data_IF_271439535322
#
_entry.id   IF_271439535322
#
_cell.length_a   1.000
_cell.length_b   1.000
_cell.length_c   1.000
_cell.angle_alpha   90.00
_cell.angle_beta   90.00
_cell.angle_gamma   90.00
#
_symmetry.space_group_name_H-M   'P 1'
#
loop_
_entity.id
_entity.type
_entity.pdbx_description
1 polymer ?
#
# COMPACT_ATOMS: atom_id res chain seq x y z
N UNK A 1 50.19 -29.65 54.91
CA UNK A 1 51.19 -30.04 55.14
C UNK A 1 51.09 -29.67 53.44
N UNK A 2 52.13 -29.60 52.69
CA UNK A 2 52.09 -30.06 51.40
C UNK A 2 52.06 -28.69 50.13
N UNK A 3 52.92 -27.69 49.80
CA UNK A 3 54.11 -27.59 49.21
C UNK A 3 53.60 -28.68 47.85
N UNK A 4 53.87 -28.12 46.53
CA UNK A 4 54.93 -26.81 46.38
C UNK A 4 54.33 -26.46 44.26
N UNK A 5 54.44 -24.54 44.50
CA UNK A 5 54.12 -24.38 43.08
C UNK A 5 54.84 -23.91 42.52
N UNK A 6 54.62 -23.25 40.84
CA UNK A 6 55.43 -22.42 40.10
C UNK A 6 54.69 -22.41 39.01
N UNK A 7 54.32 -20.79 38.44
CA UNK A 7 54.99 -19.25 38.26
C UNK A 7 55.81 -19.84 37.15
N UNK A 8 55.40 -18.89 36.25
CA UNK A 8 56.76 -18.17 35.72
C UNK A 8 56.68 -18.41 34.31
N UNK A 9 56.75 -17.31 33.05
CA UNK A 9 56.67 -16.18 32.81
C UNK A 9 56.53 -15.40 31.75
N UNK A 10 55.10 -14.61 31.05
CA UNK A 10 55.54 -13.56 30.65
C UNK A 10 55.88 -12.99 29.36
N UNK A 11 55.90 -11.92 28.50
CA UNK A 11 54.43 -10.94 28.85
C UNK A 11 54.05 -10.46 27.47
N UNK A 12 52.93 -9.82 26.97
CA UNK A 12 52.72 -8.51 27.29
C UNK A 12 51.65 -7.53 26.91
N UNK A 13 51.22 -6.63 26.08
CA UNK A 13 50.37 -5.62 26.02
C UNK A 13 49.79 -6.10 24.42
N UNK A 14 48.33 -5.63 24.36
CA UNK A 14 46.93 -4.57 24.64
C UNK A 14 46.01 -4.59 24.24
N UNK A 15 45.31 -3.80 25.34
CA UNK A 15 44.16 -2.59 25.92
C UNK A 15 42.58 -3.54 24.39
N UNK A 16 41.80 -2.85 24.76
CA UNK A 16 40.40 -2.93 25.26
C UNK A 16 39.35 -2.99 23.47
N UNK A 17 38.69 -4.09 23.40
CA UNK A 17 37.46 -3.83 22.39
C UNK A 17 36.40 -4.54 22.49
N UNK A 18 35.31 -4.37 23.35
CA UNK A 18 34.15 -4.68 22.01
C UNK A 18 33.10 -3.50 23.57
N UNK A 19 32.79 -3.01 23.48
CA UNK A 19 31.32 -1.96 23.92
C UNK A 19 30.43 -2.99 23.22
N UNK A 20 28.94 -3.25 23.38
CA UNK A 20 28.22 -4.25 23.32
C UNK A 20 27.06 -3.04 22.91
N UNK A 21 27.17 -2.34 22.13
CA UNK A 21 25.74 -1.66 21.70
C UNK A 21 25.12 -2.38 20.36
N UNK A 22 23.69 -3.43 20.56
CA UNK A 22 22.64 -3.49 19.96
C UNK A 22 22.29 -2.74 19.84
N UNK A 23 22.69 -1.75 18.32
CA UNK A 23 21.56 -1.06 17.84
C UNK A 23 20.40 -1.80 17.05
N UNK A 24 19.30 -1.84 17.24
CA UNK A 24 18.55 -2.46 16.45
C UNK A 24 18.20 -2.27 14.75
N UNK A 25 18.16 -3.76 14.05
CA UNK A 25 18.46 -3.57 13.05
C UNK A 25 17.12 -2.38 11.92
N UNK A 26 17.51 -1.33 11.78
CA UNK A 26 17.33 -0.54 10.65
C UNK A 26 16.89 -1.16 9.70
N UNK A 27 15.37 -1.57 9.26
CA UNK A 27 15.00 -1.64 8.00
C UNK A 27 15.40 -1.03 6.93
N UNK A 28 16.71 -2.19 6.51
CA UNK A 28 16.96 -2.05 5.06
C UNK A 28 15.82 -2.76 4.53
N UNK A 29 15.40 -1.66 3.56
CA UNK A 29 14.23 -1.94 2.76
C UNK A 29 14.89 -2.18 1.57
N UNK A 30 14.47 -3.71 0.34
CA UNK A 30 14.82 -4.20 -0.22
C UNK A 30 15.17 -3.46 -1.35
N UNK A 31 16.59 -3.65 -1.58
CA UNK A 31 16.82 -2.62 -3.03
C UNK A 31 16.07 -2.66 -4.27
N UNK A 32 15.88 -3.56 -4.09
CA UNK A 32 14.48 -4.51 -5.12
C UNK A 32 13.49 -3.48 -5.70
N UNK A 33 13.23 -3.53 -4.21
CA UNK A 33 11.66 -2.90 -3.83
C UNK A 33 12.16 -0.93 -3.93
N UNK A 34 13.20 -0.67 -4.17
CA UNK A 34 13.23 1.30 -4.35
C UNK A 34 13.11 1.39 -6.39
N UNK A 35 14.48 0.42 -6.88
CA UNK A 35 14.26 0.63 -7.70
C UNK A 35 13.41 0.69 -8.96
N UNK A 36 12.03 -0.44 -8.69
CA UNK A 36 10.91 -0.28 -9.65
C UNK A 36 10.56 1.09 -9.47
N UNK A 37 10.08 1.28 -7.87
CA UNK A 37 9.56 2.75 -7.68
C UNK A 37 10.02 3.45 -7.98
N UNK A 38 11.64 3.71 -8.77
CA UNK A 38 12.12 4.72 -9.09
C UNK A 38 11.72 4.63 -11.00
N UNK A 39 12.30 3.93 -11.58
CA UNK A 39 11.74 3.53 -12.52
C UNK A 39 9.98 3.85 -13.14
N UNK A 40 9.26 3.46 -12.05
CA UNK A 40 7.63 3.79 -12.18
C UNK A 40 7.52 5.46 -12.60
N UNK A 41 8.28 5.63 -11.35
CA UNK A 41 8.34 7.21 -11.02
C UNK A 41 8.82 8.18 -12.57
N UNK A 42 9.66 7.90 -13.68
CA UNK A 42 10.41 7.90 -14.24
C UNK A 42 9.68 7.98 -15.59
N UNK A 43 9.08 6.60 -15.89
CA UNK A 43 7.78 6.71 -16.40
C UNK A 43 6.74 7.26 -16.26
N UNK A 44 5.98 7.47 -15.21
CA UNK A 44 4.89 8.18 -15.31
C UNK A 44 5.61 9.42 -15.24
N UNK A 45 6.46 10.34 -15.26
CA UNK A 45 7.13 11.85 -15.59
C UNK A 45 7.00 11.67 -17.06
N UNK A 46 7.45 10.53 -17.93
CA UNK A 46 7.82 10.71 -19.33
C UNK A 46 6.53 10.45 -20.17
N UNK A 47 5.53 10.20 -19.52
CA UNK A 47 4.42 9.84 -20.46
C UNK A 47 3.73 11.03 -20.18
N UNK A 48 2.26 11.00 -21.00
CA UNK A 48 1.43 12.01 -21.44
C UNK A 48 0.57 12.25 -20.47
N UNK A 49 0.74 11.85 -19.08
CA UNK A 49 -0.08 12.03 -17.84
C UNK A 49 0.94 12.79 -17.11
N UNK A 50 2.39 13.40 -17.11
CA UNK A 50 2.90 14.03 -16.26
C UNK A 50 2.52 14.90 -15.43
N UNK A 51 1.80 15.70 -15.97
CA UNK A 51 1.20 17.16 -15.19
C UNK A 51 0.31 16.07 -14.47
N UNK A 52 -0.78 15.93 -14.73
CA UNK A 52 -1.45 15.23 -13.61
C UNK A 52 -1.18 13.95 -12.60
N UNK A 53 -0.02 13.83 -12.76
CA UNK A 53 0.48 12.57 -12.14
C UNK A 53 1.58 13.43 -10.82
N UNK A 54 1.98 14.50 -11.43
CA UNK A 54 2.65 15.78 -10.31
C UNK A 54 1.62 16.22 -9.41
N UNK A 55 0.75 16.52 -10.14
CA UNK A 55 -0.52 17.15 -9.03
C UNK A 55 -0.77 16.18 -8.63
N UNK A 56 -0.91 14.69 -8.49
CA UNK A 56 -1.18 13.53 -7.51
C UNK A 56 0.15 13.41 -6.72
N UNK A 57 1.09 13.65 -7.29
CA UNK A 57 2.03 13.31 -5.80
C UNK A 57 2.19 14.82 -4.95
N UNK A 58 1.81 15.83 -5.40
CA UNK A 58 1.69 17.02 -4.47
C UNK A 58 0.37 16.72 -3.29
N UNK A 59 -0.59 16.01 -4.15
CA UNK A 59 -1.91 16.03 -2.91
C UNK A 59 -1.59 15.16 -2.05
N UNK A 60 -0.92 13.65 -2.27
CA UNK A 60 -0.94 12.54 -1.82
C UNK A 60 0.13 13.19 -0.59
N UNK A 61 1.21 14.15 -0.98
CA UNK A 61 2.16 14.72 0.11
C UNK A 61 1.74 15.48 1.13
N UNK A 62 0.68 16.17 0.67
CA UNK A 62 -0.35 16.99 1.53
C UNK A 62 -1.37 16.41 2.36
N UNK A 63 -1.54 15.34 2.14
CA UNK A 63 -2.72 14.14 2.12
C UNK A 63 -1.68 13.19 3.40
N UNK A 64 -0.45 13.06 3.50
CA UNK A 64 -0.21 12.54 4.44
C UNK A 64 0.58 13.22 5.68
N UNK A 65 0.94 14.73 5.29
CA UNK A 65 1.12 15.48 6.52
C UNK A 65 -0.34 15.67 7.03
N UNK A 66 -1.36 16.25 6.58
CA UNK A 66 -2.52 16.84 7.02
C UNK A 66 -3.38 15.56 8.04
N UNK A 67 -3.08 14.22 7.49
CA UNK A 67 -3.28 12.81 8.33
C UNK A 67 -5.33 13.08 8.24
N UNK A 68 -6.08 13.61 7.77
CA UNK A 68 -6.92 13.77 7.83
C UNK A 68 -7.90 13.72 6.08
N UNK A 69 -7.48 13.62 4.82
CA UNK A 69 -7.63 13.82 4.01
C UNK A 69 -7.33 12.28 3.31
N UNK A 70 -8.28 11.97 2.53
CA UNK A 70 -8.36 10.28 1.80
C UNK A 70 -7.55 10.74 1.04
N UNK A 71 -6.32 9.38 0.35
CA UNK A 71 -5.49 9.91 -0.51
C UNK A 71 -6.40 9.48 -2.03
N UNK A 72 -7.12 8.84 -1.96
CA UNK A 72 -7.93 8.86 -2.97
C UNK A 72 -8.56 9.73 -3.84
N UNK A 73 -8.80 10.84 -3.29
CA UNK A 73 -9.18 11.84 -3.43
C UNK A 73 -8.16 12.39 -4.86
N UNK A 74 -6.41 11.92 -4.68
CA UNK A 74 -5.99 12.51 -5.57
C UNK A 74 -5.69 11.48 -6.83
N UNK A 75 -6.25 10.77 -6.58
CA UNK A 75 -6.46 9.83 -8.12
C UNK A 75 -7.04 10.12 -9.10
N UNK A 76 -8.37 10.63 -9.17
CA UNK A 76 -9.59 10.95 -10.54
C UNK A 76 -9.29 11.93 -11.60
N UNK A 77 -8.20 12.51 -11.51
CA UNK A 77 -7.41 13.11 -12.45
C UNK A 77 -6.19 12.72 -13.61
N UNK A 78 -5.94 12.26 -12.30
CA UNK A 78 -4.46 10.95 -13.12
C UNK A 78 -5.50 9.85 -13.68
N UNK A 79 -6.10 8.54 -12.92
CA UNK A 79 -6.69 7.35 -13.50
C UNK A 79 -7.30 8.02 -14.87
N UNK A 80 -8.37 9.19 -14.76
CA UNK A 80 -8.79 9.62 -16.21
C UNK A 80 -7.76 9.88 -17.51
N UNK A 81 -6.72 10.57 -17.02
CA UNK A 81 -5.94 10.95 -18.31
C UNK A 81 -4.82 9.68 -18.23
N UNK A 82 -5.24 8.15 -17.79
CA UNK A 82 -3.93 7.52 -17.72
C UNK A 82 -4.97 6.43 -19.04
N UNK A 83 -6.41 6.54 -18.62
CA UNK A 83 -7.66 5.85 -19.32
C UNK A 83 -7.75 6.24 -20.46
N UNK A 84 -7.07 7.47 -20.79
CA UNK A 84 -7.07 8.44 -22.38
C UNK A 84 -6.10 7.84 -22.73
N UNK A 85 -5.29 7.95 -22.38
CA UNK A 85 -3.89 7.39 -23.04
C UNK A 85 -3.40 5.80 -22.48
N UNK A 86 -4.41 4.84 -22.28
CA UNK A 86 -4.35 3.46 -22.29
C UNK A 86 -3.58 2.66 -22.74
N UNK A 87 -2.97 3.04 -23.91
CA UNK A 87 -1.96 2.36 -24.50
C UNK A 87 -0.75 2.81 -24.46
N UNK A 88 -0.68 3.63 -24.06
CA UNK A 88 0.60 4.01 -22.91
C UNK A 88 0.61 3.20 -21.80
N UNK A 89 -0.36 3.51 -20.70
CA UNK A 89 0.08 2.99 -19.43
C UNK A 89 -0.66 1.64 -19.48
N UNK A 90 -0.89 1.04 -20.51
CA UNK A 90 -1.83 -0.18 -20.47
C UNK A 90 -0.33 -1.51 -19.37
N UNK A 91 0.38 -1.45 -19.30
CA UNK A 91 0.89 -2.43 -18.10
C UNK A 91 0.36 -2.12 -17.03
N UNK A 92 -0.01 -0.39 -16.46
CA UNK A 92 -0.51 -0.56 -14.98
C UNK A 92 -1.79 -0.70 -14.81
N UNK A 93 -2.43 -0.39 -16.18
CA UNK A 93 -4.30 -0.54 -16.13
C UNK A 93 -4.33 -1.81 -16.19
N UNK A 94 -3.92 -2.85 -17.08
CA UNK A 94 -3.91 -4.05 -16.92
C UNK A 94 -3.47 -5.09 -15.59
N UNK A 95 -2.67 -4.04 -14.92
CA UNK A 95 -2.20 -4.64 -13.11
C UNK A 95 -3.23 -4.38 -12.53
N UNK A 96 -3.91 -3.15 -12.25
CA UNK A 96 -5.18 -2.62 -11.85
C UNK A 96 -6.83 -3.78 -12.21
N UNK A 97 -6.66 -3.90 -13.68
CA UNK A 97 -8.17 -4.61 -13.93
C UNK A 97 -7.66 -6.19 -13.46
N UNK A 98 -6.69 -6.34 -13.48
CA UNK A 98 -6.32 -7.77 -13.19
C UNK A 98 -6.35 -8.15 -11.56
N UNK A 99 -6.08 -6.90 -10.98
CA UNK A 99 -6.84 -7.19 -9.16
C UNK A 99 -8.36 -7.00 -8.76
N UNK A 100 -9.11 -6.27 -9.70
CA UNK A 100 -10.08 -5.91 -9.36
C UNK A 100 -10.88 -7.03 -9.85
N UNK A 101 -10.15 -8.54 -10.95
CA UNK A 101 -10.91 -8.70 -11.32
C UNK A 101 -10.58 -9.90 -10.31
N UNK A 102 -9.78 -10.43 -9.10
CA UNK A 102 -9.39 -10.79 -7.89
C UNK A 102 -10.77 -10.66 -6.79
N UNK A 103 -10.93 -8.89 -6.61
CA UNK A 103 -12.00 -8.83 -6.33
C UNK A 103 -13.50 -8.96 -6.46
N UNK A 104 -13.61 -9.39 -7.80
CA UNK A 104 -15.04 -9.33 -8.61
C UNK A 104 -15.09 -10.95 -8.11
N UNK A 105 -13.85 -11.94 -7.95
CA UNK A 105 -14.43 -13.52 -7.79
C UNK A 105 -14.77 -13.67 -6.55
N UNK A 106 -15.00 -13.16 -5.43
CA UNK A 106 -14.93 -13.15 -3.95
C UNK A 106 -16.17 -12.44 -3.94
N UNK A 107 -16.71 -11.33 -4.55
CA UNK A 107 -17.19 -10.45 -4.87
C UNK A 107 -18.66 -10.86 -4.06
N UNK A 108 -19.35 -11.73 -4.65
CA UNK A 108 -20.94 -12.14 -3.27
C UNK A 108 -20.72 -12.73 -2.44
N UNK A 109 -19.42 -13.61 -1.64
CA UNK A 109 -19.21 -13.69 -0.39
C UNK A 109 -18.60 -12.60 0.42
N UNK A 110 -18.00 -11.37 -0.30
CA UNK A 110 -17.35 -10.34 0.65
C UNK A 110 -18.70 -9.46 0.61
N UNK A 111 -19.85 -9.19 -0.09
CA UNK A 111 -21.17 -8.93 0.24
C UNK A 111 -21.97 -9.24 1.66
N UNK A 112 -22.12 -10.71 1.65
CA UNK A 112 -22.40 -11.19 2.51
C UNK A 112 -22.19 -11.23 3.53
N UNK A 113 -20.79 -11.00 3.71
CA UNK A 113 -19.99 -10.80 4.95
C UNK A 113 -20.35 -9.20 5.23
N UNK A 114 -20.32 -8.42 4.59
CA UNK A 114 -20.67 -7.19 4.56
C UNK A 114 -22.21 -7.10 5.10
N UNK A 115 -23.06 -7.30 4.51
CA UNK A 115 -24.98 -7.17 4.70
C UNK A 115 -24.93 -8.51 6.13
N UNK A 116 -24.20 -9.12 6.06
CA UNK A 116 -24.44 -10.03 7.73
C UNK A 116 -23.95 -9.92 8.98
N UNK A 117 -22.71 -9.19 8.62
CA UNK A 117 -21.70 -9.00 9.92
C UNK A 117 -22.15 -7.87 10.87
N UNK A 118 -21.40 -7.38 11.61
CA UNK A 118 -21.38 -6.48 12.75
C UNK A 118 -21.29 -4.82 11.94
N UNK A 119 -20.85 -4.73 10.94
CA UNK A 119 -21.09 -3.41 10.07
C UNK A 119 -21.85 -3.19 8.90
N UNK A 120 -23.08 -4.03 9.02
CA UNK A 120 -23.58 -4.02 7.86
C UNK A 120 -24.64 -2.61 8.32
N UNK A 121 -25.21 -2.29 9.25
CA UNK A 121 -25.63 -0.69 8.93
C UNK A 121 -24.94 0.25 8.34
N UNK A 122 -23.51 0.18 8.73
CA UNK A 122 -22.19 1.12 8.08
C UNK A 122 -22.46 1.19 6.66
N UNK A 123 -22.33 -0.56 6.12
CA UNK A 123 -22.02 -0.77 5.25
C UNK A 123 -23.43 -0.26 3.98
N UNK A 124 -24.53 -0.51 4.42
CA UNK A 124 -25.50 0.00 3.65
C UNK A 124 -26.37 1.25 3.61
N UNK A 125 -25.26 2.37 4.45
CA UNK A 125 -25.44 3.56 4.78
C UNK A 125 -24.07 3.96 3.32
N UNK A 126 -23.35 3.41 3.29
CA UNK A 126 -21.99 3.48 2.20
C UNK A 126 -22.73 3.58 1.09
N UNK A 127 -23.50 1.78 0.87
CA UNK A 127 -24.24 1.88 -0.56
C UNK A 127 -25.55 2.40 -0.72
N UNK A 128 -25.92 3.28 -0.16
CA UNK A 128 -26.77 4.37 -0.18
C UNK A 128 -26.18 5.48 -1.19
N UNK A 129 -25.38 5.95 0.00
CA UNK A 129 -24.67 6.96 -0.39
C UNK A 129 -23.91 6.73 -2.04
N UNK A 130 -23.26 5.86 -2.26
CA UNK A 130 -22.62 5.19 -3.49
C UNK A 130 -23.76 5.06 -4.83
N UNK A 131 -25.14 4.89 -4.51
CA UNK A 131 -26.04 5.25 -5.83
C UNK A 131 -26.53 6.47 -5.57
N UNK A 132 -26.68 6.86 -5.12
CA UNK A 132 -26.69 8.63 -4.46
C UNK A 132 -26.06 9.36 -5.59
N UNK A 133 -24.48 9.20 -5.03
CA UNK A 133 -23.63 9.60 -5.93
C UNK A 133 -23.57 9.40 -7.62
N UNK A 134 -23.80 8.35 -8.01
CA UNK A 134 -23.80 7.63 -9.21
C UNK A 134 -25.00 8.72 -10.25
N UNK A 135 -26.07 7.90 -9.54
CA UNK A 135 -27.25 8.98 -10.17
C UNK A 135 -26.61 10.37 -10.16
N UNK A 136 -26.55 11.27 -9.30
CA UNK A 136 -26.55 12.54 -9.02
C UNK A 136 -24.88 13.10 -9.63
N UNK A 137 -24.16 11.87 -10.62
CA UNK A 137 -23.10 12.18 -11.18
C UNK A 137 -21.92 12.72 -10.45
N UNK A 138 -21.80 12.71 -9.09
CA UNK A 138 -20.84 13.16 -8.23
C UNK A 138 -19.68 12.52 -7.75
N UNK A 139 -18.70 13.18 -7.44
CA UNK A 139 -17.46 12.32 -7.01
C UNK A 139 -17.61 11.51 -6.22
N UNK A 140 -17.51 10.02 -6.01
CA UNK A 140 -18.00 9.43 -5.09
C UNK A 140 -17.22 9.28 -4.36
N UNK A 141 -15.88 9.29 -4.09
CA UNK A 141 -14.79 9.81 -2.95
C UNK A 141 -14.87 11.15 -2.44
N UNK A 142 -15.42 12.04 -2.43
CA UNK A 142 -15.38 13.16 -1.92
C UNK A 142 -16.76 13.15 -1.22
N UNK A 143 -17.98 12.66 -1.97
CA UNK A 143 -19.22 12.71 -1.86
C UNK A 143 -19.38 11.60 -0.34
N UNK A 144 -19.00 10.55 -0.42
CA UNK A 144 -18.97 9.52 0.42
C UNK A 144 -18.00 9.27 1.32
N UNK A 145 -16.64 10.24 1.23
CA UNK A 145 -15.97 10.34 2.12
C UNK A 145 -16.36 10.18 4.01
N UNK A 146 -17.06 10.65 4.28
CA UNK A 146 -17.39 10.87 5.63
C UNK A 146 -18.13 9.20 5.93
N UNK A 147 -19.13 8.38 5.26
CA UNK A 147 -19.25 7.43 5.54
C UNK A 147 -18.30 6.53 4.98
N UNK A 148 -17.56 6.16 4.07
CA UNK A 148 -16.52 5.17 4.23
C UNK A 148 -15.73 5.32 5.30
N UNK A 149 -15.05 6.54 5.77
CA UNK A 149 -14.50 6.15 7.09
C UNK A 149 -15.63 5.73 8.23
N UNK A 150 -16.64 5.88 8.06
CA UNK A 150 -17.37 5.22 9.18
C UNK A 150 -17.05 3.98 9.27
N UNK A 151 -17.55 2.87 7.77
CA UNK A 151 -17.38 1.39 7.15
C UNK A 151 -16.13 1.48 8.10
N UNK A 152 -14.84 2.05 7.20
CA UNK A 152 -13.36 1.12 7.75
C UNK A 152 -12.62 1.17 9.25
N UNK A 153 -13.64 2.21 9.78
CA UNK A 153 -13.30 1.88 11.27
C UNK A 153 -13.95 0.75 11.79
N UNK A 154 -15.80 1.04 11.24
CA UNK A 154 -15.89 -0.56 11.62
C UNK A 154 -15.44 -2.05 11.53
N UNK A 155 -15.22 -2.13 9.91
CA UNK A 155 -14.61 -3.09 9.58
C UNK A 155 -13.36 -3.53 10.29
N UNK A 156 -11.82 -2.57 10.73
CA UNK A 156 -11.16 -2.11 11.45
C UNK A 156 -11.02 -2.80 12.90
N UNK A 157 -12.43 -2.09 13.66
CA UNK A 157 -12.59 -2.78 15.41
C UNK A 157 -13.09 -3.90 15.06
N UNK A 158 -14.07 -4.52 13.99
CA UNK A 158 -14.05 -6.24 13.58
C UNK A 158 -13.38 -6.80 13.03
N UNK A 159 -11.84 -6.69 12.81
CA UNK A 159 -11.23 -7.02 11.70
C UNK A 159 -10.41 -8.42 12.31
N UNK A 160 -11.21 -9.46 13.49
CA UNK A 160 -11.08 -10.54 13.46
C UNK A 160 -12.01 -11.38 12.67
N UNK A 161 -13.18 -10.83 12.65
CA UNK A 161 -14.64 -11.20 11.86
C UNK A 161 -13.98 -10.86 9.81
N UNK A 162 -13.91 -9.96 10.24
CA UNK A 162 -13.91 -9.04 8.52
C UNK A 162 -12.36 -9.63 7.81
N UNK A 163 -11.50 -10.88 8.83
CA UNK A 163 -10.34 -11.36 8.14
C UNK A 163 -10.10 -11.57 7.08
N UNK A 164 -11.31 -12.28 6.40
CA UNK A 164 -11.24 -13.18 5.07
C UNK A 164 -11.41 -11.44 3.81
N UNK A 165 -12.26 -10.70 4.47
CA UNK A 165 -12.74 -9.69 3.89
C UNK A 165 -10.92 -8.72 3.18
N UNK A 166 -10.42 -8.74 4.23
CA UNK A 166 -9.26 -8.51 4.55
C UNK A 166 -8.08 -9.28 3.28
N UNK A 167 -8.12 -10.16 3.99
CA UNK A 167 -7.01 -11.22 3.26
C UNK A 167 -7.31 -11.09 1.52
N UNK A 168 -8.81 -11.30 0.88
CA UNK A 168 -8.95 -10.88 -0.33
C UNK A 168 -8.17 -9.35 -0.98
N UNK A 169 -9.05 -8.39 -0.17
CA UNK A 169 -8.10 -6.78 -0.56
C UNK A 169 -6.68 -7.01 -0.69
N UNK A 170 -5.55 -7.18 0.44
CA UNK A 170 -4.37 -7.60 0.83
C UNK A 170 -3.95 -8.76 -0.99
N UNK A 171 -4.90 -9.38 -1.38
CA UNK A 171 -3.89 -10.28 -1.96
C UNK A 171 -4.44 -9.76 -3.41
N UNK A 172 -5.18 -8.83 -3.49
CA UNK A 172 -5.70 -7.84 -5.21
C UNK A 172 -4.47 -6.89 -5.07
N UNK A 173 -4.56 -5.94 -3.92
CA UNK A 173 -2.82 -5.01 -3.66
C UNK A 173 -1.37 -5.87 -3.67
N UNK A 174 -1.38 -7.10 -3.74
CA UNK A 174 -0.36 -7.65 -3.60
C UNK A 174 0.12 -7.99 -5.00
N UNK A 175 -1.31 -8.32 -5.67
CA UNK A 175 -0.94 -8.96 -7.11
C UNK A 175 -0.51 -7.98 -8.18
N UNK A 176 -1.19 -6.87 -7.71
CA UNK A 176 -1.22 -5.45 -8.73
C UNK A 176 0.13 -5.20 -7.99
N UNK A 177 0.73 -4.80 -7.22
CA UNK A 177 2.16 -4.40 -6.95
C UNK A 177 3.23 -5.31 -7.46
N UNK A 178 2.73 -6.90 -7.50
CA UNK A 178 4.01 -7.75 -8.39
C UNK A 178 3.75 -7.76 -9.67
N UNK A 179 2.83 -7.20 -10.56
CA UNK A 179 2.92 -7.44 -11.70
C UNK A 179 3.24 -5.54 -12.01
N UNK A 180 3.03 -4.84 -11.39
CA UNK A 180 3.50 -3.33 -11.70
C UNK A 180 5.37 -3.77 -11.44
N UNK A 181 6.03 -4.12 -10.14
CA UNK A 181 7.05 -4.53 -10.05
C UNK A 181 8.09 -5.28 -11.06
N UNK A 182 7.02 -7.01 -11.46
CA UNK A 182 7.58 -7.49 -12.74
C UNK A 182 7.83 -6.63 -13.90
N UNK A 183 6.96 -5.83 -14.22
CA UNK A 183 7.01 -4.80 -15.67
C UNK A 183 8.26 -3.72 -15.50
N UNK A 184 8.68 -3.33 -13.89
CA UNK A 184 9.49 -2.11 -14.13
C UNK A 184 10.57 -3.06 -13.53
N UNK A 185 10.58 -4.18 -13.07
CA UNK A 185 12.16 -4.80 -12.81
C UNK A 185 12.70 -5.12 -14.08
N UNK A 186 12.26 -5.67 -15.30
CA UNK A 186 12.49 -6.35 -16.21
C UNK A 186 13.85 -5.27 -17.23
N UNK A 187 14.65 -5.47 -17.44
CA UNK A 187 15.71 -4.92 -17.69
C UNK A 187 14.45 -5.12 -19.52
N UNK A 188 14.14 -3.36 -19.75
CA UNK A 188 14.45 -3.47 -21.24
C UNK A 188 15.06 -3.26 -22.14
N UNK A 189 15.33 -4.21 -22.96
CA UNK A 189 16.07 -4.03 -24.31
C UNK A 189 16.99 -3.08 -24.58
#
# INVERSE_FOLDING_TARGET
MGIKPSTGLKPENSDPKSQKNQVQPEKVGDSSSQVWRDRLQVFMKEGPCKETYTVFQDCVEEASEKKKESIGKCFPMLEKCMKAHCDYYQPILAAENAALELLMKEEERLLAMLKGGGCKESFMAWLDCSEEAEKNKQDFITKCAGVSAKLDKCLDAHSEYYQPYFAVVKTAEEHMENEVQAFFSRKQP
#
